data_IF_091804644755
#
_entry.id   IF_091804644755
#
_cell.length_a   1.000
_cell.length_b   1.000
_cell.length_c   1.000
_cell.angle_alpha   90.00
_cell.angle_beta   90.00
_cell.angle_gamma   90.00
#
_symmetry.space_group_name_H-M   'P 1'
#
loop_
_entity.id
_entity.type
_entity.pdbx_description
1 polymer ?
#
# COMPACT_ATOMS: atom_id res chain seq x y z
N UNK A 1 -24.96 28.75 15.81
CA UNK A 1 -24.12 29.48 14.98
C UNK A 1 -23.81 28.14 13.66
N UNK A 2 -24.30 28.44 12.62
CA UNK A 2 -24.00 27.28 11.40
C UNK A 2 -22.50 27.15 11.66
N UNK A 3 -21.48 25.94 12.40
CA UNK A 3 -20.25 26.04 12.35
C UNK A 3 -19.63 25.78 10.49
N UNK A 4 -19.41 27.02 10.46
CA UNK A 4 -18.64 27.20 8.79
C UNK A 4 -17.32 25.68 8.75
N UNK A 5 -17.67 25.15 6.92
CA UNK A 5 -17.51 23.79 6.68
C UNK A 5 -15.95 24.10 6.96
N UNK A 6 -15.13 22.80 7.65
CA UNK A 6 -13.77 23.01 7.46
C UNK A 6 -12.88 22.86 6.48
N UNK A 7 -12.10 23.40 6.16
CA UNK A 7 -11.11 23.80 4.92
C UNK A 7 -10.42 22.68 5.10
N UNK A 8 -10.19 21.65 3.91
CA UNK A 8 -9.36 20.90 3.29
C UNK A 8 -8.31 21.11 2.25
N UNK A 9 -7.43 20.52 2.45
CA UNK A 9 -6.09 21.05 1.71
C UNK A 9 -5.69 19.12 0.83
N UNK A 10 -5.52 18.70 -0.14
CA UNK A 10 -5.04 17.71 -0.69
C UNK A 10 -3.90 17.76 -1.42
N UNK A 11 -2.63 16.79 -1.21
CA UNK A 11 -1.74 17.03 -2.07
C UNK A 11 -1.12 15.44 -1.96
N UNK A 12 -1.13 15.58 -3.56
CA UNK A 12 -0.72 14.15 -3.94
C UNK A 12 -0.11 14.23 -5.13
N UNK A 13 0.98 13.60 -5.93
CA UNK A 13 1.46 14.12 -7.29
C UNK A 13 1.08 12.65 -8.27
N UNK A 14 0.16 12.00 -7.51
CA UNK A 14 -1.12 11.11 -8.86
C UNK A 14 -2.04 11.86 -8.72
N UNK A 15 -2.40 12.64 -10.42
CA UNK A 15 -3.75 13.01 -10.14
C UNK A 15 -5.24 12.17 -10.07
N UNK A 16 -4.52 10.85 -10.36
CA UNK A 16 -6.00 9.75 -9.80
C UNK A 16 -6.59 9.71 -8.84
N UNK A 17 -5.03 9.67 -7.45
CA UNK A 17 -5.47 10.04 -6.41
C UNK A 17 -6.41 11.02 -5.52
N UNK A 18 -6.28 11.78 -6.10
CA UNK A 18 -6.58 13.19 -5.88
C UNK A 18 -7.86 12.89 -6.30
N UNK A 19 -8.69 12.76 -7.60
CA UNK A 19 -9.68 12.71 -8.01
C UNK A 19 -10.59 11.35 -7.95
N UNK A 20 -9.69 10.53 -6.74
CA UNK A 20 -10.74 9.43 -6.05
C UNK A 20 -10.72 10.26 -5.13
N UNK A 21 -10.07 10.37 -4.00
CA UNK A 21 -10.23 10.89 -2.83
C UNK A 21 -11.38 11.80 -2.71
N UNK A 22 -11.20 13.03 -3.78
CA UNK A 22 -11.86 13.66 -4.17
C UNK A 22 -13.81 13.63 -4.22
N UNK A 23 -13.65 12.26 -5.15
CA UNK A 23 -15.05 11.77 -5.07
C UNK A 23 -15.68 10.42 -4.43
N UNK A 24 -14.95 10.19 -3.93
CA UNK A 24 -15.43 8.75 -3.08
C UNK A 24 -15.48 8.98 -1.62
N UNK A 25 -15.73 10.58 -1.24
CA UNK A 25 -15.73 11.00 0.19
C UNK A 25 -16.81 12.18 -0.06
N UNK A 26 -18.10 12.10 1.17
CA UNK A 26 -19.09 12.75 1.27
C UNK A 26 -18.58 13.69 2.39
N UNK A 27 -17.63 14.96 1.36
CA UNK A 27 -17.00 15.97 2.46
C UNK A 27 -18.23 16.85 2.84
N UNK A 28 -19.30 17.34 2.43
CA UNK A 28 -21.11 17.86 3.23
C UNK A 28 -21.32 17.43 4.28
N UNK A 29 -21.34 16.17 4.23
CA UNK A 29 -21.79 14.94 5.40
C UNK A 29 -20.77 15.24 6.64
N UNK A 30 -19.27 15.23 6.57
CA UNK A 30 -18.51 15.57 7.16
C UNK A 30 -18.53 17.45 7.68
N UNK A 31 -19.02 17.94 7.58
CA UNK A 31 -19.37 19.55 7.87
C UNK A 31 -17.29 19.57 7.01
N UNK A 32 -17.26 19.56 6.01
CA UNK A 32 -16.00 19.45 5.66
C UNK A 32 -15.89 20.14 3.78
N UNK A 33 -14.85 20.86 3.20
CA UNK A 33 -14.88 21.07 1.91
C UNK A 33 -13.33 21.06 1.47
N UNK A 34 -13.39 20.49 0.25
CA UNK A 34 -12.10 20.65 0.12
C UNK A 34 -12.17 21.66 -0.75
N UNK A 35 -10.80 23.02 -0.66
CA UNK A 35 -10.43 24.51 -0.91
C UNK A 35 -9.26 24.14 -1.72
N UNK A 36 -8.46 23.28 -1.62
CA UNK A 36 -7.12 22.85 -2.87
C UNK A 36 -6.82 21.58 -2.78
N UNK A 37 -6.72 20.99 -4.06
CA UNK A 37 -6.22 20.05 -4.49
C UNK A 37 -4.95 19.99 -5.61
N UNK A 38 -3.49 19.69 -4.89
CA UNK A 38 -1.92 19.93 -5.41
C UNK A 38 -1.29 18.68 -5.84
N UNK A 39 -0.91 18.91 -7.09
CA UNK A 39 0.34 17.92 -7.40
C UNK A 39 1.39 17.60 -7.29
N UNK A 40 1.73 19.34 -6.32
CA UNK A 40 2.95 20.03 -6.06
C UNK A 40 3.07 20.66 -4.76
N UNK A 41 4.03 19.79 -4.12
CA UNK A 41 4.20 20.41 -2.29
C UNK A 41 4.68 21.16 -2.23
N UNK A 42 5.19 22.21 -2.94
CA UNK A 42 5.45 23.61 -2.89
C UNK A 42 4.35 24.45 -2.77
N UNK A 43 3.48 24.24 -4.41
CA UNK A 43 2.52 25.08 -4.84
C UNK A 43 1.33 24.93 -3.54
N UNK A 44 1.53 23.55 -3.25
CA UNK A 44 0.33 23.18 -1.70
C UNK A 44 0.57 24.47 -0.63
N UNK A 45 2.15 24.75 -0.09
CA UNK A 45 2.24 25.63 0.94
C UNK A 45 2.42 26.61 0.33
N UNK A 46 2.60 27.45 -0.68
CA UNK A 46 2.36 28.80 -1.11
C UNK A 46 0.84 29.15 -0.97
N UNK A 47 -0.01 28.11 -1.69
CA UNK A 47 -1.44 28.31 -1.16
C UNK A 47 -1.99 28.07 0.06
N UNK A 48 -1.42 27.73 1.48
CA UNK A 48 -1.79 27.41 2.44
C UNK A 48 -1.01 28.84 3.14
N UNK A 49 0.13 29.48 3.22
CA UNK A 49 0.43 30.84 3.59
C UNK A 49 -0.78 31.63 3.00
N UNK A 50 -1.26 32.04 2.22
CA UNK A 50 -2.39 32.61 1.68
C UNK A 50 -3.62 32.65 1.95
N UNK A 51 -3.94 31.28 2.45
CA UNK A 51 -5.23 30.59 2.26
C UNK A 51 -5.70 30.13 3.65
N UNK A 52 -6.71 29.95 4.54
CA UNK A 52 -6.61 29.59 6.07
C UNK A 52 -7.58 28.04 5.54
N UNK A 53 -6.50 27.02 6.03
CA UNK A 53 -7.26 25.57 6.08
C UNK A 53 -7.24 25.40 7.36
N UNK A 54 -7.64 23.98 7.80
CA UNK A 54 -8.25 23.81 8.90
C UNK A 54 -7.57 22.13 8.82
N UNK A 55 -7.54 21.41 7.46
CA UNK A 55 -6.89 19.77 7.64
C UNK A 55 -5.82 19.54 6.37
N UNK A 56 -4.92 19.79 6.26
CA UNK A 56 -4.09 19.05 5.62
C UNK A 56 -3.63 17.14 5.02
N UNK A 57 -4.41 16.83 3.70
CA UNK A 57 -4.09 15.38 3.80
C UNK A 57 -3.16 15.37 2.81
N UNK A 58 -2.00 14.39 2.94
CA UNK A 58 -0.88 14.37 1.88
C UNK A 58 -0.11 13.14 1.95
N UNK A 59 0.46 13.11 0.80
CA UNK A 59 1.20 12.00 0.25
C UNK A 59 2.53 12.27 0.89
N UNK A 60 3.32 11.38 1.37
CA UNK A 60 4.64 11.64 2.05
C UNK A 60 5.40 11.48 0.97
N UNK A 61 5.48 10.94 -0.13
CA UNK A 61 6.91 10.54 -1.09
C UNK A 61 6.40 10.99 -2.55
N UNK A 62 6.71 12.52 -2.46
CA UNK A 62 6.11 13.14 -3.23
C UNK A 62 8.21 14.10 -4.53
N UNK A 63 7.99 14.19 -5.56
CA UNK A 63 9.36 14.45 -6.53
C UNK A 63 9.01 15.94 -5.68
N UNK A 64 10.63 16.37 -5.98
CA UNK A 64 11.39 17.31 -5.45
C UNK A 64 10.92 18.17 -4.24
N UNK A 65 9.70 17.91 -3.55
CA UNK A 65 9.71 18.21 -1.81
C UNK A 65 8.46 17.48 -1.04
N UNK A 66 9.14 16.82 -0.29
CA UNK A 66 8.17 15.70 0.91
C UNK A 66 7.38 16.35 1.56
N UNK A 67 6.41 14.86 1.42
CA UNK A 67 5.32 15.63 2.92
C UNK A 67 5.61 15.91 3.98
N UNK A 68 6.20 14.89 4.78
CA UNK A 68 6.97 15.13 5.96
C UNK A 68 7.52 17.08 5.88
N UNK A 69 7.97 16.95 4.99
CA UNK A 69 8.69 18.68 4.86
C UNK A 69 7.77 19.46 4.95
N UNK A 70 6.47 19.41 3.88
CA UNK A 70 5.17 20.33 3.64
C UNK A 70 4.86 20.14 5.17
N UNK A 71 4.67 18.80 5.75
CA UNK A 71 3.99 18.77 7.41
C UNK A 71 4.80 19.83 8.23
N UNK A 72 6.22 19.84 8.31
CA UNK A 72 7.14 20.73 8.79
C UNK A 72 6.94 22.30 8.69
N UNK A 73 6.99 22.73 7.79
CA UNK A 73 6.74 23.99 7.40
C UNK A 73 5.16 24.57 7.60
N UNK A 74 4.08 23.77 7.07
CA UNK A 74 3.05 23.93 7.58
C UNK A 74 2.42 24.51 9.55
N UNK A 75 3.39 23.10 10.09
CA UNK A 75 3.38 23.15 11.21
C UNK A 75 3.72 24.53 12.31
N UNK A 76 5.05 24.87 11.30
CA UNK A 76 5.44 26.04 12.11
C UNK A 76 5.09 27.55 11.39
N UNK A 77 4.31 27.43 10.34
CA UNK A 77 3.63 28.66 9.93
C UNK A 77 2.18 28.64 10.54
N UNK A 78 1.65 27.53 10.88
CA UNK A 78 -0.24 27.38 11.12
C UNK A 78 -0.04 26.36 12.23
N UNK A 79 0.29 26.19 13.27
CA UNK A 79 -0.10 25.03 14.07
C UNK A 79 -1.65 24.38 14.31
N UNK A 80 -2.28 25.76 14.61
CA UNK A 80 -3.81 24.96 14.36
C UNK A 80 -4.40 24.18 13.01
N UNK A 81 -3.55 24.02 12.20
CA UNK A 81 -3.53 23.03 11.07
C UNK A 81 -3.56 21.62 11.34
N UNK A 82 -4.53 20.34 11.10
CA UNK A 82 -4.59 19.08 11.32
C UNK A 82 -3.78 17.92 10.26
N UNK A 83 -3.02 17.45 10.51
CA UNK A 83 -2.34 16.99 9.44
C UNK A 83 -3.14 15.44 9.30
N UNK A 84 -3.32 14.82 7.98
CA UNK A 84 -3.37 13.24 7.93
C UNK A 84 -2.89 12.64 6.62
N UNK A 85 -1.88 11.76 6.66
CA UNK A 85 -0.79 11.56 6.15
C UNK A 85 -1.30 9.93 4.85
N UNK A 86 -1.20 10.04 3.58
CA UNK A 86 -1.10 8.89 3.00
C UNK A 86 0.30 8.65 3.00
N UNK A 87 0.14 7.10 2.42
CA UNK A 87 1.41 6.48 1.55
C UNK A 87 0.92 5.51 1.12
N UNK A 88 1.69 5.12 -0.06
CA UNK A 88 2.14 3.87 -1.22
C UNK A 88 2.77 3.09 -0.41
N UNK A 89 3.87 3.35 0.71
CA UNK A 89 4.34 2.25 0.76
C UNK A 89 3.80 2.14 2.62
N UNK A 90 4.13 0.85 3.00
CA UNK A 90 4.17 0.76 4.61
C UNK A 90 5.21 0.60 5.37
N UNK A 91 6.01 1.68 5.04
CA UNK A 91 7.26 2.23 5.68
C UNK A 91 6.73 2.51 7.29
N UNK A 92 7.29 1.81 8.25
CA UNK A 92 7.31 2.07 9.30
C UNK A 92 7.86 3.24 10.14
N UNK A 93 9.38 3.59 9.15
CA UNK A 93 9.95 4.86 9.22
C UNK A 93 9.28 6.22 9.11
N UNK A 94 7.96 6.31 8.10
CA UNK A 94 7.54 7.40 7.73
C UNK A 94 6.27 6.93 8.56
N UNK A 95 5.76 5.84 8.96
CA UNK A 95 4.56 6.18 10.26
C UNK A 95 4.64 6.56 11.79
N UNK A 96 6.18 6.38 11.78
CA UNK A 96 6.47 6.91 12.75
C UNK A 96 7.18 8.57 13.18
N UNK A 97 7.84 8.65 12.03
CA UNK A 97 7.57 10.15 11.75
C UNK A 97 6.37 11.29 12.02
N UNK A 98 5.40 10.37 11.16
CA UNK A 98 3.68 11.34 11.13
C UNK A 98 3.35 11.34 12.35
N UNK A 99 3.98 10.42 13.24
CA UNK A 99 3.16 10.59 15.05
C UNK A 99 3.72 11.68 15.18
N UNK A 100 4.96 11.90 15.47
CA UNK A 100 6.19 12.78 15.79
C UNK A 100 5.68 14.31 15.14
N UNK A 101 5.09 14.51 14.26
CA UNK A 101 4.31 15.71 13.24
C UNK A 101 3.37 15.46 13.68
N UNK A 102 2.32 14.95 15.01
CA UNK A 102 1.23 15.57 15.19
C UNK A 102 0.52 15.10 14.61
N UNK A 103 0.22 14.01 13.09
CA UNK A 103 -0.94 13.60 12.58
C UNK A 103 -2.06 12.78 13.63
N UNK A 104 -2.94 13.28 12.95
CA UNK A 104 -4.22 12.53 13.66
C UNK A 104 -4.64 11.37 12.98
N UNK A 105 -3.66 11.05 11.96
CA UNK A 105 -3.81 9.53 11.11
C UNK A 105 -2.61 9.63 10.08
N UNK A 106 -2.70 8.25 9.63
CA UNK A 106 -1.78 7.88 8.50
C UNK A 106 -2.73 6.72 7.74
N UNK A 107 -2.73 6.70 6.56
CA UNK A 107 -3.70 6.14 5.18
C UNK A 107 -2.78 5.22 4.61
N UNK A 108 -2.73 4.02 4.35
CA UNK A 108 -2.28 3.51 2.86
C UNK A 108 -2.81 3.61 1.92
N UNK A 109 -2.24 4.04 0.33
CA UNK A 109 -2.59 3.61 -0.62
C UNK A 109 -3.05 2.15 -0.66
N UNK A 110 -3.72 1.63 -1.46
CA UNK A 110 -5.00 2.50 -2.25
C UNK A 110 -6.07 3.33 -0.92
N UNK A 111 -6.03 4.23 -1.05
CA UNK A 111 -7.08 4.87 0.22
C UNK A 111 -8.46 4.02 0.84
N UNK A 112 -8.62 3.74 1.78
CA UNK A 112 -9.80 3.34 2.90
C UNK A 112 -10.33 4.55 3.09
N UNK A 113 -11.22 4.42 2.04
CA UNK A 113 -12.48 5.90 2.62
C UNK A 113 -12.92 6.08 4.06
N UNK A 114 -13.35 5.06 4.13
CA UNK A 114 -14.21 4.98 5.83
C UNK A 114 -13.01 5.25 6.69
N UNK A 115 -11.73 4.68 6.71
CA UNK A 115 -10.46 4.88 7.43
C UNK A 115 -10.28 6.50 7.47
N UNK A 116 -9.98 6.88 6.27
CA UNK A 116 -9.52 8.75 5.89
C UNK A 116 -10.98 9.39 6.50
N UNK A 117 -12.31 8.61 6.65
CA UNK A 117 -13.32 9.67 6.86
C UNK A 117 -13.15 9.45 8.59
N UNK A 118 -12.86 8.52 9.29
CA UNK A 118 -12.47 8.28 11.02
C UNK A 118 -11.89 9.71 11.17
N UNK A 119 -10.62 9.68 10.31
CA UNK A 119 -9.72 10.95 10.91
C UNK A 119 -9.85 11.96 10.53
N UNK A 120 -10.91 12.77 9.56
CA UNK A 120 -11.81 13.76 9.53
C UNK A 120 -12.59 13.99 10.51
N UNK A 121 -13.31 12.89 11.03
CA UNK A 121 -14.25 13.12 11.90
C UNK A 121 -13.72 13.64 13.38
N UNK A 122 -11.99 13.08 13.62
CA UNK A 122 -11.78 13.37 14.87
C UNK A 122 -11.27 14.84 14.78
N UNK A 123 -11.02 15.22 13.43
CA UNK A 123 -10.36 16.59 13.05
C UNK A 123 -11.54 17.48 13.33
N UNK A 124 -12.87 17.37 12.53
CA UNK A 124 -13.58 17.62 12.58
C UNK A 124 -14.45 18.46 14.16
N UNK A 125 -14.56 17.48 14.88
CA UNK A 125 -15.33 17.43 16.27
C UNK A 125 -14.05 17.67 17.35
N UNK A 126 -13.89 18.95 17.74
CA UNK A 126 -12.84 18.42 19.26
C UNK A 126 -13.76 17.90 20.73
N UNK A 127 -13.11 16.45 20.60
CA UNK A 127 -13.89 16.16 21.43
C UNK A 127 -14.18 16.70 22.86
N UNK A 128 -15.39 17.04 23.33
CA UNK A 128 -16.16 17.28 25.01
C UNK A 128 -16.41 16.24 25.34
N UNK A 129 -15.18 15.52 26.02
CA UNK A 129 -15.87 14.35 26.82
C UNK A 129 -13.99 13.88 27.16
N UNK A 130 -14.23 14.46 28.22
CA UNK A 130 -13.06 13.34 29.06
C UNK A 130 -13.05 11.91 28.67
N UNK A 131 -11.66 11.63 28.94
CA UNK A 131 -11.11 9.73 29.15
C UNK A 131 -11.07 9.32 27.88
N UNK A 132 -9.63 9.38 27.61
CA UNK A 132 -8.76 8.63 26.77
C UNK A 132 -8.70 9.09 24.99
N UNK A 133 -7.99 9.28 24.90
CA UNK A 133 -6.28 9.43 23.50
C UNK A 133 -5.35 10.27 24.40
N UNK A 134 -4.76 9.65 24.97
CA UNK A 134 -3.19 10.52 24.95
C UNK A 134 -2.42 9.82 23.89
N UNK A 135 -2.48 10.47 22.56
CA UNK A 135 -1.44 10.33 21.84
C UNK A 135 -0.25 9.84 21.78
N UNK A 136 0.40 10.36 23.06
CA UNK A 136 1.97 10.23 23.90
C UNK A 136 2.16 9.08 24.34
N UNK A 137 0.99 8.26 25.33
CA UNK A 137 1.05 6.89 25.17
C UNK A 137 1.20 6.00 24.03
N UNK A 138 0.32 6.24 22.93
CA UNK A 138 0.67 5.01 21.86
C UNK A 138 2.05 5.73 21.09
N UNK A 139 2.50 6.43 21.10
CA UNK A 139 3.61 7.25 20.53
C UNK A 139 5.08 6.65 21.16
N UNK A 140 5.38 6.54 22.64
CA UNK A 140 5.65 6.11 23.59
C UNK A 140 5.69 4.46 23.33
N UNK A 141 4.71 3.53 23.74
CA UNK A 141 4.33 2.35 23.68
C UNK A 141 5.41 1.94 22.26
N UNK A 142 5.28 2.14 21.16
CA UNK A 142 5.67 1.77 19.56
C UNK A 142 7.16 2.88 19.53
N UNK A 143 7.44 3.69 20.35
CA UNK A 143 8.96 3.87 20.71
C UNK A 143 9.61 3.05 21.48
N UNK A 144 9.18 2.18 22.00
CA UNK A 144 9.51 1.54 22.90
C UNK A 144 10.32 2.63 24.33
N UNK A 145 9.82 3.56 24.16
CA UNK A 145 10.40 4.80 25.17
C UNK A 145 9.77 4.52 26.49
N UNK A 146 10.24 3.20 27.32
CA UNK A 146 10.33 2.98 28.93
C UNK A 146 10.23 4.16 29.78
N UNK A 147 11.10 5.21 29.57
CA UNK A 147 10.88 6.71 30.95
C UNK A 147 9.92 7.33 30.07
N UNK A 148 9.64 7.39 28.95
CA UNK A 148 8.12 8.07 28.74
C UNK A 148 6.99 7.26 29.47
N UNK A 149 7.06 6.17 29.06
CA UNK A 149 6.01 5.32 29.03
C UNK A 149 5.45 4.84 31.05
N UNK A 150 6.89 4.83 31.66
CA UNK A 150 6.80 5.34 33.11
C UNK A 150 6.37 6.28 33.56
N UNK A 151 6.45 7.94 32.67
CA UNK A 151 5.85 8.68 33.50
C UNK A 151 4.42 8.85 33.66
N UNK A 152 3.86 8.61 31.97
CA UNK A 152 2.54 8.54 31.26
C UNK A 152 1.60 7.57 32.51
N UNK A 153 1.98 6.72 32.58
CA UNK A 153 1.25 5.41 33.15
C UNK A 153 1.33 5.59 34.48
N UNK A 154 2.80 6.00 35.49
CA UNK A 154 2.38 6.54 36.60
C UNK A 154 1.49 7.66 37.33
N UNK A 155 1.67 8.36 36.59
CA UNK A 155 0.44 9.45 36.04
C UNK A 155 -0.68 9.37 36.61
N UNK A 156 -1.28 8.31 35.51
CA UNK A 156 -2.35 7.39 35.62
C UNK A 156 -3.04 6.71 36.88
N UNK A 157 -2.14 6.82 37.59
CA UNK A 157 -1.28 6.15 38.40
C UNK A 157 -1.61 4.20 38.68
N UNK A 158 -0.93 4.02 37.73
CA UNK A 158 -0.44 2.73 37.07
C UNK A 158 1.21 2.64 37.31
N UNK A 159 1.00 1.88 38.70
CA UNK A 159 2.43 1.44 39.02
C UNK A 159 2.70 -0.19 38.44
N UNK A 160 4.00 -0.67 37.61
CA UNK A 160 4.45 -1.80 37.85
C UNK A 160 4.16 -2.71 38.77
N UNK A 161 4.27 -3.89 38.28
CA UNK A 161 3.78 -4.65 37.16
C UNK A 161 1.98 -4.55 36.77
N UNK A 162 2.13 -4.30 35.96
CA UNK A 162 0.49 -4.04 35.55
C UNK A 162 -0.11 -5.12 34.09
N UNK A 163 -1.04 -4.96 34.12
CA UNK A 163 -2.21 -6.19 33.26
C UNK A 163 -2.51 -5.50 31.82
N UNK A 164 -2.51 -6.59 31.07
CA UNK A 164 -2.85 -5.63 29.52
C UNK A 164 -3.52 -6.14 28.95
N UNK A 165 -4.53 -6.00 28.09
CA UNK A 165 -5.38 -6.66 27.39
C UNK A 165 -5.95 -6.32 25.76
N UNK A 166 -5.82 -6.31 24.96
CA UNK A 166 -6.13 -5.80 23.81
C UNK A 166 -7.26 -6.12 22.93
N UNK A 167 -8.16 -5.74 22.89
CA UNK A 167 -9.68 -6.35 21.80
C UNK A 167 -10.05 -5.94 20.21
N UNK A 168 -10.02 -6.65 19.62
CA UNK A 168 -10.53 -6.08 17.86
C UNK A 168 -12.24 -6.11 17.99
N UNK A 169 -12.51 -4.81 17.80
CA UNK A 169 -13.95 -4.70 17.92
C UNK A 169 -14.28 -2.86 17.29
N UNK A 170 -15.90 -2.43 17.15
CA UNK A 170 -15.91 -1.48 17.00
C UNK A 170 -16.17 -0.48 18.52
N UNK A 171 -16.18 -1.13 19.43
CA UNK A 171 -16.80 -0.70 20.60
C UNK A 171 -15.89 -1.00 21.86
N UNK A 172 -15.33 -0.50 22.81
CA UNK A 172 -14.07 -1.03 23.69
C UNK A 172 -14.83 -1.40 24.88
N UNK A 173 -14.51 -2.33 25.59
CA UNK A 173 -15.09 -2.87 26.70
C UNK A 173 -14.49 -2.57 27.82
N UNK A 174 -14.53 -1.24 28.06
CA UNK A 174 -14.35 -0.09 29.48
C UNK A 174 -15.15 -0.62 31.01
N UNK A 175 -15.81 -1.62 30.45
CA UNK A 175 -16.70 -2.02 31.95
C UNK A 175 -15.61 -3.26 31.97
N UNK A 176 -14.93 -3.77 31.62
CA UNK A 176 -14.33 -5.05 32.28
C UNK A 176 -13.28 -4.79 32.83
N UNK A 177 -12.68 -3.43 32.48
CA UNK A 177 -10.87 -3.33 32.75
C UNK A 177 -11.41 -2.15 34.12
N UNK A 178 -10.32 -2.35 35.12
CA UNK A 178 -10.74 -1.30 35.79
C UNK A 178 -9.15 -0.20 35.50
N UNK A 179 -8.83 0.00 35.00
CA UNK A 179 -7.60 0.61 34.28
C UNK A 179 -7.67 1.92 33.21
N UNK A 180 -6.95 2.05 32.58
CA UNK A 180 -6.83 3.15 31.32
C UNK A 180 -7.37 2.37 30.18
N UNK A 181 -8.20 2.47 29.38
CA UNK A 181 -8.04 2.36 27.74
C UNK A 181 -7.95 2.99 26.86
N UNK A 182 -6.85 2.64 25.90
CA UNK A 182 -6.52 3.64 24.67
C UNK A 182 -6.60 2.83 23.52
N UNK A 183 -6.83 3.73 23.03
CA UNK A 183 -6.95 3.08 20.79
C UNK A 183 -6.18 2.91 20.74
N UNK A 184 -5.31 1.59 19.84
CA UNK A 184 -4.48 1.50 19.07
C UNK A 184 -4.35 1.97 17.56
N UNK A 185 -5.67 1.56 17.01
CA UNK A 185 -5.93 1.33 15.85
C UNK A 185 -8.01 2.13 15.60
N UNK A 186 -8.15 1.86 14.44
CA UNK A 186 -9.84 1.90 14.53
C UNK A 186 -10.44 1.01 14.95
N UNK A 187 -10.55 0.10 15.17
CA UNK A 187 -10.87 -0.98 16.05
C UNK A 187 -10.29 -2.12 17.04
N UNK A 188 -9.33 -1.49 17.46
CA UNK A 188 -8.00 -1.91 18.14
C UNK A 188 -8.01 -0.94 19.23
N UNK A 189 -8.39 -1.98 20.77
CA UNK A 189 -8.23 -1.05 22.00
C UNK A 189 -7.62 -1.59 22.63
N UNK A 190 -6.66 -1.05 23.25
CA UNK A 190 -5.58 -1.53 24.57
C UNK A 190 -6.26 -1.25 25.94
N UNK A 191 -6.34 -1.63 26.72
CA UNK A 191 -6.38 -1.84 28.25
C UNK A 191 -5.68 -2.42 29.14
N UNK A 192 -5.70 -0.93 30.14
CA UNK A 192 -4.29 -1.56 30.84
C UNK A 192 -4.76 -1.59 32.54
N UNK A 193 -4.54 -2.32 33.43
CA UNK A 193 -5.00 -2.10 34.72
C UNK A 193 -4.25 -3.34 35.53
N UNK A 194 -4.79 -2.81 37.01
CA UNK A 194 -3.77 -3.39 38.28
C UNK A 194 -3.71 -4.63 38.57
N UNK A 195 -5.11 -4.94 38.02
CA UNK A 195 -5.28 -6.40 39.39
C UNK A 195 -5.18 -7.73 37.80
N UNK A 196 -5.77 -8.55 38.19
CA UNK A 196 -5.73 -10.13 37.27
C UNK A 196 -6.47 -10.12 36.76
N UNK A 197 -6.98 -9.82 35.56
CA UNK A 197 -8.33 -9.65 34.82
C UNK A 197 -9.34 -10.94 35.43
N UNK A 198 -10.51 -10.40 35.83
CA UNK A 198 -11.62 -11.78 36.09
C UNK A 198 -11.57 -12.44 34.70
N UNK A 199 -11.86 -13.78 35.21
CA UNK A 199 -12.17 -14.21 34.19
C UNK A 199 -13.24 -14.29 32.68
N UNK A 200 -12.92 -13.44 31.99
CA UNK A 200 -13.88 -12.97 30.50
C UNK A 200 -13.94 -14.47 29.42
N UNK A 201 -15.33 -14.82 30.01
CA UNK A 201 -16.08 -15.64 29.15
C UNK A 201 -16.97 -14.94 27.98
N UNK A 202 -17.05 -16.40 26.96
CA UNK A 202 -17.64 -15.98 25.44
C UNK A 202 -18.71 -14.95 26.07
N UNK A 203 -19.89 -15.65 26.87
CA UNK A 203 -20.91 -14.89 27.31
C UNK A 203 -20.90 -13.68 27.66
N UNK A 204 -20.12 -13.22 28.13
CA UNK A 204 -19.79 -11.41 27.98
C UNK A 204 -19.38 -10.70 27.29
N UNK A 205 -19.43 -11.51 26.29
CA UNK A 205 -19.13 -10.44 24.36
C UNK A 205 -20.24 -10.98 23.35
N UNK A 206 -21.32 -11.45 23.80
CA UNK A 206 -22.42 -11.83 22.93
C UNK A 206 -23.41 -11.15 22.95
N UNK A 207 -23.48 -9.96 23.27
CA UNK A 207 -23.84 -8.59 23.32
C UNK A 207 -23.11 -7.19 22.99
N UNK A 208 -21.76 -7.81 22.37
CA UNK A 208 -20.36 -6.97 22.44
C UNK A 208 -20.24 -6.53 20.79
N UNK A 209 -19.77 -5.72 19.53
CA UNK A 209 -19.02 -5.85 18.89
C UNK A 209 -17.58 -5.61 18.87
N UNK A 210 -17.56 -7.01 19.45
CA UNK A 210 -15.75 -7.32 19.85
C UNK A 210 -16.24 -8.76 19.04
N UNK A 211 -14.78 -8.60 17.90
CA UNK A 211 -14.77 -10.15 17.21
C UNK A 211 -13.69 -10.72 18.08
N UNK A 212 -12.64 -10.39 18.69
CA UNK A 212 -11.71 -10.95 19.37
C UNK A 212 -11.17 -9.86 20.50
N UNK A 213 -10.52 -10.82 21.48
CA UNK A 213 -9.64 -10.25 23.03
C UNK A 213 -8.51 -11.01 23.45
N UNK A 214 -7.63 -10.84 23.90
CA UNK A 214 -6.63 -11.44 24.27
C UNK A 214 -5.83 -10.28 25.89
N UNK A 215 -6.05 -11.58 26.46
CA UNK A 215 -5.64 -10.67 28.24
C UNK A 215 -4.09 -11.65 28.46
N UNK A 216 -3.27 -10.57 28.92
CA UNK A 216 -2.07 -10.94 29.95
C UNK A 216 -2.67 -11.82 30.93
N UNK A 217 -1.78 -13.43 31.01
CA UNK A 217 -2.05 -14.16 32.41
C UNK A 217 -0.93 -14.15 33.13
N UNK A 218 0.21 -13.05 32.78
CA UNK A 218 1.00 -12.78 33.81
C UNK A 218 1.04 -11.08 33.73
N UNK A 219 1.38 -10.79 35.16
CA UNK A 219 1.88 -9.60 35.48
C UNK A 219 2.92 -9.01 34.14
N UNK A 220 3.06 -7.62 33.55
CA UNK A 220 4.10 -7.12 32.60
C UNK A 220 4.19 -5.80 33.43
N UNK A 221 5.77 -5.78 33.78
CA UNK A 221 6.78 -4.97 33.48
C UNK A 221 6.95 -3.78 32.30
N UNK A 222 7.03 -2.52 32.63
CA UNK A 222 6.76 -1.48 31.33
C UNK A 222 7.67 -1.87 30.48
N UNK A 223 9.31 -2.91 30.60
CA UNK A 223 10.34 -3.07 30.04
C UNK A 223 9.74 -4.00 28.89
N UNK A 224 8.95 -4.80 29.37
CA UNK A 224 7.95 -5.78 28.28
C UNK A 224 6.36 -5.54 27.96
N UNK A 225 6.21 -4.23 28.21
CA UNK A 225 4.97 -3.62 27.61
C UNK A 225 4.31 -3.83 26.36
N UNK A 226 5.38 -3.47 25.29
CA UNK A 226 5.60 -3.31 23.90
C UNK A 226 5.41 -4.30 23.64
N UNK A 227 6.37 -5.51 23.45
CA UNK A 227 6.05 -6.96 23.31
C UNK A 227 4.87 -7.32 23.54
N UNK A 228 4.41 -7.25 24.95
CA UNK A 228 3.09 -8.13 25.54
C UNK A 228 1.85 -7.48 24.69
N UNK A 229 1.92 -6.06 24.54
CA UNK A 229 0.74 -5.61 23.93
C UNK A 229 0.75 -5.80 22.37
N UNK A 230 1.67 -5.90 21.46
CA UNK A 230 1.78 -6.38 20.38
C UNK A 230 1.29 -7.93 20.30
N UNK A 231 2.12 -8.98 21.39
CA UNK A 231 1.54 -9.76 21.08
C UNK A 231 -0.01 -10.30 21.71
N UNK A 232 -0.44 -9.21 22.66
CA UNK A 232 -1.95 -9.56 22.94
C UNK A 232 -2.88 -8.92 21.51
N UNK A 233 -2.29 -8.04 20.79
CA UNK A 233 -2.98 -7.47 19.88
C UNK A 233 -3.13 -8.66 18.56
N UNK A 234 -1.90 -9.25 18.10
CA UNK A 234 -1.65 -10.57 17.07
C UNK A 234 -2.83 -11.38 17.81
N UNK A 235 -2.72 -12.22 19.04
CA UNK A 235 -3.51 -12.94 19.83
C UNK A 235 -5.34 -12.71 19.55
N UNK A 236 -5.32 -11.29 19.54
CA UNK A 236 -6.64 -11.11 19.70
C UNK A 236 -7.43 -11.47 18.74
N UNK A 237 -6.93 -11.07 16.86
CA UNK A 237 -6.98 -11.81 15.67
C UNK A 237 -7.14 -12.95 15.49
N UNK A 238 -6.90 -14.22 16.10
CA UNK A 238 -7.37 -15.63 16.29
C UNK A 238 -8.40 -15.67 15.87
N UNK A 239 -9.52 -15.05 16.32
CA UNK A 239 -11.07 -15.23 15.80
C UNK A 239 -11.17 -15.27 13.93
N UNK A 240 -10.18 -14.78 13.39
CA UNK A 240 -10.16 -14.97 12.10
C UNK A 240 -9.70 -16.55 11.61
N UNK A 241 -9.29 -17.12 12.24
CA UNK A 241 -9.22 -18.77 12.24
C UNK A 241 -9.85 -19.13 12.95
N UNK A 242 -10.55 -18.56 14.15
CA UNK A 242 -11.34 -19.42 14.74
C UNK A 242 -12.71 -18.92 15.01
N UNK A 243 -13.66 -18.91 14.32
CA UNK A 243 -14.92 -17.82 14.74
C UNK A 243 -15.80 -18.14 15.77
N UNK A 244 -15.82 -19.52 16.21
CA UNK A 244 -16.42 -20.08 17.51
C UNK A 244 -16.30 -19.46 18.96
N UNK A 245 -14.53 -18.82 19.10
CA UNK A 245 -14.04 -18.26 19.91
C UNK A 245 -13.89 -16.49 19.69
N UNK A 246 -14.07 -15.74 20.95
CA UNK A 246 -13.36 -14.76 20.70
C UNK A 246 -12.60 -14.10 22.01
N UNK A 247 -12.59 -15.35 23.10
CA UNK A 247 -11.01 -14.78 24.08
C UNK A 247 -10.17 -15.85 23.80
N UNK A 248 -9.52 -15.50 23.60
CA UNK A 248 -7.90 -15.96 23.25
C UNK A 248 -6.76 -15.72 24.67
N UNK A 249 -5.88 -16.72 24.92
CA UNK A 249 -5.03 -16.87 25.94
C UNK A 249 -3.84 -17.43 25.48
N UNK A 250 -3.81 -17.93 24.75
CA UNK A 250 -2.95 -18.99 24.21
C UNK A 250 -1.84 -18.27 23.06
N UNK A 251 -0.84 -17.86 22.83
CA UNK A 251 0.03 -17.58 21.59
C UNK A 251 -0.34 -17.31 20.44
N UNK A 252 -0.28 -16.89 19.07
CA UNK A 252 -0.65 -17.73 17.71
C UNK A 252 0.67 -17.69 17.63
N UNK A 253 0.55 -18.99 16.84
CA UNK A 253 1.58 -20.06 16.14
C UNK A 253 1.79 -19.76 14.90
N UNK A 254 2.84 -19.54 14.48
CA UNK A 254 3.55 -19.72 13.30
C UNK A 254 3.83 -21.01 12.51
N UNK A 255 3.93 -21.18 11.56
CA UNK A 255 4.13 -22.88 10.87
C UNK A 255 5.11 -21.82 10.13
N UNK A 256 6.36 -23.11 10.32
CA UNK A 256 7.32 -22.67 9.30
C UNK A 256 7.31 -23.60 8.01
N UNK A 257 8.11 -23.34 6.79
CA UNK A 257 7.97 -24.44 5.46
C UNK A 257 6.92 -23.80 5.07
N UNK A 258 5.98 -22.74 5.29
CA UNK A 258 4.63 -22.35 4.75
C UNK A 258 5.02 -22.13 3.27
N UNK A 259 5.98 -21.42 2.54
CA UNK A 259 6.01 -21.19 1.30
C UNK A 259 6.38 -22.17 0.42
N UNK A 260 7.12 -23.03 0.86
CA UNK A 260 8.41 -24.51 0.40
C UNK A 260 6.88 -25.36 0.06
N UNK A 261 6.19 -25.66 1.08
CA UNK A 261 4.60 -26.23 0.84
C UNK A 261 3.29 -25.33 -0.16
N UNK A 262 3.73 -24.27 -0.37
CA UNK A 262 2.85 -23.52 -1.73
C UNK A 262 3.05 -23.58 -2.79
N UNK A 263 4.48 -23.65 -2.93
CA UNK A 263 5.39 -23.28 -3.88
C UNK A 263 4.89 -24.47 -5.19
N UNK A 264 4.80 -25.40 -4.87
CA UNK A 264 5.03 -26.83 -5.77
C UNK A 264 3.26 -26.76 -6.35
N UNK A 265 2.57 -26.34 -5.80
CA UNK A 265 1.09 -26.36 -5.58
C UNK A 265 0.30 -24.66 -6.06
N UNK A 266 0.79 -23.75 -6.95
CA UNK A 266 0.64 -22.94 -7.00
C UNK A 266 -0.44 -22.96 -8.12
N UNK A 267 0.28 -23.48 -9.43
CA UNK A 267 -0.65 -24.31 -9.97
C UNK A 267 -2.41 -24.83 -9.97
N UNK A 268 -2.11 -26.01 -9.00
CA UNK A 268 -3.10 -27.08 -8.73
C UNK A 268 -4.15 -26.27 -7.65
N UNK A 269 -5.15 -25.60 -8.25
CA UNK A 269 -5.90 -24.83 -7.48
C UNK A 269 -6.67 -26.24 -6.55
N UNK A 270 -6.88 -27.40 -6.59
CA UNK A 270 -7.60 -28.77 -5.85
C UNK A 270 -7.11 -28.93 -4.96
N UNK A 271 -5.25 -28.96 -5.08
CA UNK A 271 -4.46 -29.59 -4.00
C UNK A 271 -3.75 -28.35 -3.02
N UNK A 272 -3.97 -26.73 -3.79
CA UNK A 272 -3.95 -25.59 -3.10
C UNK A 272 -4.75 -25.83 -1.92
N UNK A 273 -6.18 -25.97 -2.30
CA UNK A 273 -7.03 -25.88 -1.77
C UNK A 273 -6.97 -26.74 -0.30
N UNK A 274 -6.89 -28.12 -0.76
CA UNK A 274 -6.28 -29.24 0.49
C UNK A 274 -5.54 -28.83 1.56
N UNK A 275 -4.45 -28.18 0.74
CA UNK A 275 -3.08 -27.88 1.67
C UNK A 275 -3.36 -26.41 2.82
N UNK A 276 -4.14 -25.56 2.23
CA UNK A 276 -4.25 -24.48 2.71
C UNK A 276 -5.70 -24.13 3.84
N UNK A 277 -6.78 -25.22 3.46
CA UNK A 277 -7.66 -26.21 4.55
C UNK A 277 -7.03 -26.71 5.70
N UNK A 278 -5.92 -27.69 5.15
CA UNK A 278 -5.44 -28.54 6.14
C UNK A 278 -4.85 -27.52 7.39
N UNK A 279 -4.38 -26.23 7.16
CA UNK A 279 -4.13 -25.52 8.13
C UNK A 279 -4.46 -24.80 8.56
N UNK A 280 -6.38 -24.88 8.59
CA UNK A 280 -7.21 -24.01 9.82
C UNK A 280 -7.40 -24.22 11.17
N UNK A 281 -6.90 -25.47 11.11
CA UNK A 281 -6.96 -25.17 12.95
C UNK A 281 -5.59 -25.32 13.31
N UNK A 282 -4.33 -24.61 12.47
CA UNK A 282 -2.86 -25.16 13.02
C UNK A 282 -2.71 -23.62 13.16
N UNK A 283 -2.80 -22.70 11.87
CA UNK A 283 -2.72 -21.19 11.91
C UNK A 283 -3.16 -20.37 12.90
N UNK A 284 -2.93 -19.91 13.59
CA UNK A 284 -3.32 -18.91 14.90
C UNK A 284 -2.75 -17.26 14.68
N UNK A 285 -1.94 -17.10 13.79
CA UNK A 285 -0.94 -15.63 13.60
C UNK A 285 -1.60 -14.91 12.56
N UNK A 286 -2.30 -13.59 12.27
CA UNK A 286 -3.08 -12.92 11.19
C UNK A 286 -1.18 -12.41 10.03
N UNK A 287 -0.58 -12.48 11.19
CA UNK A 287 0.15 -12.02 9.92
C UNK A 287 0.71 -13.10 9.01
N UNK A 288 0.51 -14.65 9.13
CA UNK A 288 0.88 -15.34 8.63
C UNK A 288 -0.12 -15.63 7.91
N UNK A 289 -1.45 -15.43 7.94
CA UNK A 289 -2.45 -15.23 7.05
C UNK A 289 -2.23 -14.36 5.54
N UNK A 290 -1.51 -13.24 5.74
CA UNK A 290 -1.33 -12.09 4.93
C UNK A 290 -0.16 -12.47 4.52
N UNK A 291 0.82 -12.99 4.63
CA UNK A 291 2.02 -13.82 4.17
C UNK A 291 1.23 -14.68 3.28
N UNK A 292 0.93 -15.40 3.31
CA UNK A 292 0.18 -16.80 2.43
C UNK A 292 -0.16 -16.15 1.57
N UNK A 293 -1.35 -14.85 1.91
CA UNK A 293 -1.98 -14.26 1.01
C UNK A 293 -1.13 -13.92 0.04
N UNK A 294 -0.22 -12.69 0.23
CA UNK A 294 0.83 -11.65 -0.66
C UNK A 294 1.46 -12.46 -1.28
N UNK A 295 1.91 -13.87 -0.56
CA UNK A 295 2.96 -14.59 -1.07
C UNK A 295 2.59 -15.33 -2.37
N UNK A 296 1.42 -15.77 -2.43
CA UNK A 296 -0.01 -16.54 -3.80
C UNK A 296 -0.03 -15.41 -4.76
N UNK A 297 -0.49 -14.47 -3.84
CA UNK A 297 -0.77 -13.13 -5.51
C UNK A 297 0.27 -12.70 -6.13
N UNK A 298 1.73 -12.72 -5.65
CA UNK A 298 2.69 -11.54 -5.77
C UNK A 298 3.30 -12.94 -7.23
N UNK A 299 3.65 -14.37 -6.76
CA UNK A 299 4.17 -15.18 -7.36
C UNK A 299 3.21 -15.79 -8.55
N UNK A 300 1.78 -15.61 -8.22
CA UNK A 300 0.75 -15.65 -9.70
C UNK A 300 0.97 -14.28 -10.46
N UNK A 301 1.59 -12.99 -10.36
CA UNK A 301 1.39 -12.14 -10.48
C UNK A 301 0.67 -11.39 -10.49
N UNK A 302 -0.55 -11.35 -9.47
CA UNK A 302 -1.80 -10.66 -9.60
C UNK A 302 -1.92 -9.45 -8.61
N UNK A 303 -2.18 -8.28 -9.37
CA UNK A 303 -2.30 -7.03 -8.94
C UNK A 303 -3.69 -7.08 -7.52
N UNK A 304 -3.11 -7.68 -6.55
CA UNK A 304 -4.67 -7.82 -5.32
C UNK A 304 -3.40 -7.98 -4.31
N UNK A 305 -2.63 -6.81 -4.09
CA UNK A 305 -2.13 -6.64 -2.94
C UNK A 305 -2.54 -6.38 -1.51
N UNK A 306 -2.55 -7.32 -0.32
CA UNK A 306 -2.81 -6.73 0.78
C UNK A 306 -1.77 -5.81 2.07
N UNK A 307 -1.86 -4.55 2.05
CA UNK A 307 -0.52 -4.26 2.60
C UNK A 307 -0.65 -4.33 3.87
N UNK A 308 -1.54 -4.83 5.04
CA UNK A 308 -1.76 -4.65 6.43
C UNK A 308 -2.55 -6.15 6.72
N UNK A 309 -2.48 -6.33 8.06
CA UNK A 309 -3.36 -7.08 8.77
C UNK A 309 -4.74 -6.40 8.42
N UNK A 310 -4.53 -5.21 9.03
CA UNK A 310 -6.28 -4.45 8.93
C UNK A 310 -7.04 -4.48 7.58
N UNK A 311 -6.38 -4.38 6.45
CA UNK A 311 -6.93 -4.50 5.59
C UNK A 311 -7.61 -5.92 4.81
N UNK A 312 -6.53 -7.00 5.59
CA UNK A 312 -7.22 -8.51 5.30
C UNK A 312 -8.55 -8.80 6.29
N UNK A 313 -8.57 -8.21 7.49
CA UNK A 313 -9.63 -7.99 8.10
C UNK A 313 -10.95 -7.64 7.58
N UNK A 314 -10.71 -6.18 6.98
CA UNK A 314 -12.00 -5.35 6.14
C UNK A 314 -12.34 -6.23 4.82
N UNK A 315 -11.31 -7.31 3.80
CA UNK A 315 -11.50 -7.63 2.97
C UNK A 315 -12.35 -9.06 3.09
N UNK A 316 -11.67 -9.79 4.25
CA UNK A 316 -12.27 -11.27 4.61
C UNK A 316 -12.35 -11.39 5.99
N UNK A 317 -13.97 -12.09 6.07
CA UNK A 317 -14.45 -12.34 7.56
C UNK A 317 -13.84 -13.49 8.47
N UNK A 318 -13.01 -14.41 7.47
CA UNK A 318 -12.20 -15.51 8.10
C UNK A 318 -11.44 -16.22 7.00
N UNK A 319 -10.29 -16.64 7.86
CA UNK A 319 -9.00 -17.45 6.76
C UNK A 319 -10.13 -18.04 5.85
N UNK A 320 -10.86 -18.78 5.99
CA UNK A 320 -11.14 -19.83 5.10
C UNK A 320 -12.05 -18.86 3.46
N UNK A 321 -12.91 -17.82 4.49
CA UNK A 321 -12.99 -16.66 3.69
C UNK A 321 -12.08 -16.25 2.45
N UNK A 322 -10.79 -15.75 3.00
CA UNK A 322 -9.51 -15.47 2.76
C UNK A 322 -9.17 -16.61 1.70
N UNK A 323 -9.24 -17.87 1.91
CA UNK A 323 -8.66 -19.07 0.93
C UNK A 323 -9.84 -19.01 -0.21
N UNK A 324 -10.82 -19.01 0.05
CA UNK A 324 -12.03 -18.74 -0.92
C UNK A 324 -11.77 -17.57 -2.04
N UNK A 325 -11.44 -16.79 -1.64
CA UNK A 325 -11.43 -15.35 -2.64
C UNK A 325 -9.75 -15.76 -3.26
N UNK A 326 -8.63 -16.04 -2.52
CA UNK A 326 -7.60 -16.68 -3.41
C UNK A 326 -7.74 -17.58 -4.48
N UNK A 327 -8.43 -18.52 -4.14
CA UNK A 327 -9.15 -19.76 -5.23
C UNK A 327 -9.81 -19.16 -6.05
N UNK A 328 -11.04 -18.56 -5.80
CA UNK A 328 -11.59 -17.66 -6.83
C UNK A 328 -10.68 -16.80 -7.65
N UNK A 329 -10.24 -16.14 -7.33
CA UNK A 329 -8.66 -15.72 -8.17
C UNK A 329 -8.03 -16.09 -8.72
N UNK A 330 -7.72 -17.40 -8.11
CA UNK A 330 -7.46 -18.50 -9.15
C UNK A 330 -7.58 -19.17 -10.19
N UNK A 331 -9.25 -19.20 -10.24
CA UNK A 331 -10.45 -19.96 -10.61
C UNK A 331 -10.77 -19.22 -12.06
N UNK A 332 -10.53 -19.77 -13.43
CA UNK A 332 -10.28 -19.07 -14.92
C UNK A 332 -11.84 -19.01 -15.28
N UNK A 333 -12.90 -18.05 -14.79
CA UNK A 333 -13.47 -17.49 -15.92
C UNK A 333 -13.12 -16.65 -17.20
N UNK A 334 -11.52 -16.66 -16.92
CA UNK A 334 -10.74 -16.55 -18.14
C UNK A 334 -10.58 -17.55 -18.77
N UNK A 335 -10.31 -19.15 -18.58
CA UNK A 335 -10.34 -20.05 -19.90
C UNK A 335 -10.49 -20.53 -20.42
N UNK A 336 -11.90 -19.56 -20.89
CA UNK A 336 -12.93 -19.93 -21.89
C UNK A 336 -12.32 -19.78 -23.19
N UNK A 337 -11.17 -18.95 -23.44
CA UNK A 337 -10.58 -18.81 -24.54
C UNK A 337 -9.50 -18.92 -25.00
N UNK A 338 -8.37 -20.16 -24.13
CA UNK A 338 -7.19 -20.36 -24.28
C UNK A 338 -7.30 -21.87 -24.60
N UNK A 339 -7.81 -22.21 -25.05
CA UNK A 339 -7.50 -24.01 -25.40
C UNK A 339 -6.78 -23.52 -26.96
N UNK A 340 -5.62 -23.86 -26.94
CA UNK A 340 -5.08 -24.48 -27.89
C UNK A 340 -3.14 -23.79 -27.83
N UNK A 341 -2.56 -24.76 -28.22
CA UNK A 341 -1.46 -24.26 -28.07
C UNK A 341 -0.60 -23.75 -28.70
N UNK A 342 0.19 -22.78 -28.54
CA UNK A 342 1.12 -21.66 -29.03
C UNK A 342 0.84 -20.34 -28.50
N UNK A 343 1.65 -19.34 -28.85
CA UNK A 343 1.40 -17.88 -28.26
C UNK A 343 -0.05 -17.83 -28.41
N UNK A 344 -0.55 -17.13 -27.13
CA UNK A 344 -2.13 -17.10 -27.13
C UNK A 344 -2.67 -16.08 -28.32
N UNK A 345 -3.64 -17.05 -29.11
CA UNK A 345 -3.99 -16.17 -30.42
C UNK A 345 -4.57 -14.21 -30.25
N UNK A 346 -4.83 -14.21 -28.74
CA UNK A 346 -4.24 -12.60 -28.32
C UNK A 346 -3.19 -12.02 -28.12
N UNK A 347 -2.28 -12.85 -27.45
CA UNK A 347 -0.71 -12.44 -27.87
C UNK A 347 -0.04 -11.57 -29.10
N UNK A 348 0.20 -12.98 -30.19
CA UNK A 348 0.20 -12.72 -31.36
C UNK A 348 -0.47 -11.65 -32.07
N UNK A 349 -1.52 -11.18 -31.84
CA UNK A 349 -2.41 -10.47 -32.25
C UNK A 349 -1.79 -8.76 -31.68
N UNK A 350 -1.46 -8.69 -30.29
CA UNK A 350 -0.66 -7.69 -29.79
C UNK A 350 0.56 -7.56 -30.35
N UNK A 351 0.96 -8.47 -30.78
CA UNK A 351 2.99 -8.57 -31.32
C UNK A 351 2.31 -7.66 -32.31
N UNK A 352 1.54 -8.35 -33.38
CA UNK A 352 1.49 -7.65 -35.02
C UNK A 352 1.20 -6.55 -34.70
N UNK A 353 0.18 -5.98 -33.93
CA UNK A 353 -0.25 -4.21 -33.63
C UNK A 353 0.63 -3.54 -33.52
N UNK A 354 1.63 -4.23 -32.29
CA UNK A 354 2.92 -3.04 -32.14
C UNK A 354 4.10 -2.88 -33.39
N UNK A 355 4.23 -4.15 -34.26
CA UNK A 355 4.65 -4.36 -35.40
C UNK A 355 4.60 -3.77 -36.40
N UNK A 356 2.47 -3.17 -36.42
CA UNK A 356 2.23 -2.24 -37.54
C UNK A 356 2.41 -1.06 -37.44
N UNK A 357 2.36 -0.29 -35.59
CA UNK A 357 2.30 0.68 -35.11
C UNK A 357 3.57 1.20 -34.65
N UNK A 358 4.90 0.62 -34.40
CA UNK A 358 5.50 1.37 -33.99
C UNK A 358 6.66 2.21 -33.77
N UNK A 359 6.11 2.87 -35.10
CA UNK A 359 6.44 4.50 -35.27
C UNK A 359 5.56 5.47 -35.07
N UNK A 360 4.63 5.11 -34.10
CA UNK A 360 3.73 6.60 -33.48
C UNK A 360 3.69 6.01 -31.41
N UNK A 361 3.41 7.06 -30.95
CA UNK A 361 2.98 6.59 -29.28
C UNK A 361 2.50 6.07 -29.24
N UNK A 362 2.54 4.44 -28.69
CA UNK A 362 1.80 3.29 -27.90
C UNK A 362 2.27 3.30 -26.82
N UNK A 363 1.30 3.60 -25.89
CA UNK A 363 1.16 3.24 -24.40
C UNK A 363 0.62 1.36 -24.45
N UNK A 364 0.75 1.15 -22.99
CA UNK A 364 -0.29 -0.42 -22.82
C UNK A 364 -1.82 0.37 -22.73
N UNK A 365 -1.93 1.00 -22.02
CA UNK A 365 -3.63 1.68 -22.33
C UNK A 365 -4.26 1.38 -23.80
N UNK A 366 -3.72 1.75 -25.01
CA UNK A 366 -3.89 1.88 -25.76
C UNK A 366 -3.99 0.39 -27.01
N UNK A 367 -3.41 -0.44 -26.57
CA UNK A 367 -2.84 -1.68 -26.37
C UNK A 367 -4.53 -2.60 -25.67
N UNK A 368 -4.67 -2.06 -24.50
CA UNK A 368 -6.12 -2.29 -23.93
C UNK A 368 -6.71 -1.98 -24.56
N UNK A 369 -7.25 -0.85 -25.04
CA UNK A 369 -8.34 -0.33 -25.65
C UNK A 369 -8.72 -0.86 -26.81
N UNK A 370 -7.32 -0.78 -27.42
CA UNK A 370 -7.56 -1.57 -29.00
C UNK A 370 -8.17 -3.52 -28.92
N UNK A 371 -7.40 -4.05 -28.36
CA UNK A 371 -7.60 -5.42 -28.08
C UNK A 371 -9.14 -5.67 -26.76
N UNK A 372 -9.76 -4.72 -26.57
CA UNK A 372 -10.84 -4.88 -24.92
C UNK A 372 -10.35 -5.63 -24.22
N UNK A 373 -9.27 -5.07 -23.87
CA UNK A 373 -8.47 -5.97 -22.85
C UNK A 373 -8.19 -5.30 -21.42
N UNK A 374 -7.83 -5.65 -19.91
CA UNK A 374 -7.45 -4.74 -19.02
C UNK A 374 -5.55 -4.63 -19.65
N UNK A 375 -5.25 -3.04 -18.54
CA UNK A 375 -3.96 -2.99 -19.34
C UNK A 375 -3.39 -3.85 -18.26
N UNK A 376 -3.84 -4.19 -17.28
CA UNK A 376 -2.50 -4.54 -16.09
C UNK A 376 -2.48 -6.33 -16.64
N UNK A 377 -3.46 -7.03 -17.39
CA UNK A 377 -3.34 -8.38 -18.23
C UNK A 377 -2.51 -7.93 -19.32
N UNK A 378 -2.53 -7.08 -20.29
CA UNK A 378 -1.75 -7.12 -21.47
C UNK A 378 -0.05 -6.24 -20.76
N UNK A 379 0.14 -6.10 -20.34
CA UNK A 379 1.41 -6.08 -19.29
C UNK A 379 1.63 -6.99 -18.50
N UNK A 380 1.04 -8.12 -18.27
CA UNK A 380 1.74 -9.41 -17.41
C UNK A 380 1.66 -9.84 -18.62
N UNK A 381 0.79 -10.43 -19.28
CA UNK A 381 0.70 -11.00 -20.86
C UNK A 381 1.82 -10.88 -21.67
N UNK A 382 2.22 -9.88 -21.95
CA UNK A 382 3.81 -9.56 -22.29
C UNK A 382 4.93 -9.90 -21.73
N UNK A 383 5.05 -9.53 -20.35
CA UNK A 383 6.03 -9.69 -19.39
C UNK A 383 6.40 -11.01 -19.45
N UNK A 384 5.21 -12.22 -19.41
CA UNK A 384 5.21 -13.65 -19.54
C UNK A 384 5.78 -14.21 -20.87
N UNK A 385 5.34 -14.02 -21.67
CA UNK A 385 5.69 -14.15 -23.33
C UNK A 385 7.28 -13.82 -24.00
N UNK A 386 7.09 -12.19 -23.24
CA UNK A 386 8.62 -11.91 -23.97
C UNK A 386 9.81 -11.85 -22.96
N UNK A 387 9.34 -11.74 -21.79
CA UNK A 387 10.17 -11.69 -20.90
C UNK A 387 10.97 -10.10 -20.31
N UNK A 388 10.22 -9.25 -21.25
CA UNK A 388 10.71 -7.83 -21.20
C UNK A 388 9.13 -7.08 -21.49
N UNK A 389 9.48 -5.54 -20.37
CA UNK A 389 8.47 -4.72 -20.92
C UNK A 389 8.24 -4.07 -21.77
N UNK A 390 6.41 -4.02 -22.74
CA UNK A 390 6.28 -3.57 -23.35
C UNK A 390 7.36 -2.00 -24.58
N UNK A 391 7.54 -1.25 -23.40
CA UNK A 391 8.42 -0.08 -23.36
C UNK A 391 9.86 -0.67 -23.72
N UNK A 392 10.37 -1.62 -23.37
CA UNK A 392 11.50 -2.08 -23.50
C UNK A 392 11.76 -2.86 -25.09
N UNK A 393 10.97 -3.85 -25.35
CA UNK A 393 10.61 -4.47 -26.30
C UNK A 393 10.39 -3.30 -27.97
N UNK A 394 9.35 -2.24 -27.66
CA UNK A 394 9.37 -1.20 -28.59
C UNK A 394 10.51 -0.40 -28.38
N UNK A 395 11.11 -0.45 -27.66
CA UNK A 395 12.50 0.64 -27.81
C UNK A 395 13.59 -0.68 -28.79
N UNK A 396 13.86 -1.52 -28.57
CA UNK A 396 14.58 -2.56 -29.22
C UNK A 396 13.98 -2.69 -30.82
N UNK A 397 12.75 -3.12 -30.61
CA UNK A 397 12.04 -3.26 -32.08
C UNK A 397 11.87 -1.69 -32.81
N UNK A 398 12.14 -0.37 -31.97
CA UNK A 398 12.54 0.93 -32.54
C UNK A 398 14.17 0.96 -33.33
N UNK A 399 14.38 0.67 -32.53
CA UNK A 399 16.37 0.18 -32.59
C UNK A 399 16.72 -0.86 -33.65
N UNK A 400 16.08 -2.02 -34.01
CA UNK A 400 16.31 -2.70 -34.59
C UNK A 400 16.27 -2.28 -36.41
N UNK A 401 14.86 -1.15 -35.89
CA UNK A 401 14.70 -0.88 -37.65
C UNK A 401 15.12 0.50 -37.84
N UNK A 402 15.71 0.86 -36.66
CA UNK A 402 16.72 2.06 -37.64
C UNK A 402 17.85 1.39 -38.19
N UNK A 403 18.76 0.25 -37.54
CA UNK A 403 19.56 -0.40 -38.27
C UNK A 403 19.58 -0.98 -39.44
N UNK A 404 18.04 -1.32 -39.55
CA UNK A 404 17.69 -2.08 -41.01
C UNK A 404 18.04 -0.57 -41.71
N UNK A 405 17.17 0.42 -41.30
CA UNK A 405 17.29 2.15 -42.38
C UNK A 405 18.32 2.23 -42.96
N UNK A 406 19.29 2.82 -41.67
CA UNK A 406 20.65 2.82 -42.22
C UNK A 406 21.73 1.92 -42.62
N UNK A 407 21.40 0.61 -42.94
CA UNK A 407 22.06 -0.34 -43.93
C UNK A 407 21.80 -0.23 -45.40
N UNK A 408 19.91 0.04 -45.06
CA UNK A 408 19.27 0.18 -46.64
C UNK A 408 18.90 1.65 -47.12
N UNK A 409 18.96 2.10 -46.81
CA UNK A 409 19.14 3.93 -47.19
C UNK A 409 19.51 5.04 -47.12
N UNK A 410 19.84 5.73 -47.95
CA UNK A 410 20.58 6.95 -47.95
C UNK A 410 19.70 8.23 -46.43
N UNK A 411 18.62 7.84 -46.29
CA UNK A 411 17.94 8.88 -45.35
C UNK A 411 18.57 9.29 -44.36
N UNK A 412 18.80 10.59 -43.92
CA UNK A 412 19.41 11.22 -43.02
C UNK A 412 19.14 10.75 -41.80
N UNK A 413 19.60 10.68 -40.63
CA UNK A 413 19.79 10.20 -39.12
C UNK A 413 18.39 11.04 -38.24
N UNK A 414 18.00 11.99 -38.81
CA UNK A 414 16.79 12.57 -38.25
C UNK A 414 15.55 12.26 -38.76
N UNK A 415 15.44 11.77 -40.26
CA UNK A 415 14.56 11.13 -40.54
C UNK A 415 14.34 9.79 -40.33
N UNK A 416 15.55 9.28 -39.99
CA UNK A 416 15.16 7.98 -39.60
C UNK A 416 15.06 7.55 -37.35
N UNK A 417 15.42 8.73 -37.20
CA UNK A 417 14.77 8.93 -35.57
C UNK A 417 13.52 9.48 -35.85
N UNK A 418 12.63 10.16 -36.52
CA UNK A 418 11.59 10.29 -36.91
C UNK A 418 10.52 9.13 -37.48
N UNK A 419 11.25 8.45 -38.49
CA UNK A 419 10.42 7.17 -38.99
C UNK A 419 10.15 6.13 -38.41
N UNK A 420 11.34 5.59 -37.19
CA UNK A 420 11.45 5.10 -36.08
C UNK A 420 10.11 5.26 -34.85
N UNK A 421 10.13 6.77 -34.92
CA UNK A 421 8.88 7.26 -33.74
C UNK A 421 9.78 7.33 -32.39
N UNK A 422 10.99 7.89 -33.06
CA UNK A 422 11.50 9.03 -31.59
C UNK A 422 11.25 10.43 -32.08
N UNK A 423 10.74 10.56 -30.80
CA UNK A 423 9.97 12.43 -30.87
C UNK A 423 11.36 13.29 -30.03
N UNK A 424 12.55 12.52 -29.67
CA UNK A 424 13.75 13.37 -29.23
C UNK A 424 14.96 12.77 -29.47
N UNK A 425 15.49 13.47 -31.17
CA UNK A 425 16.73 13.20 -31.90
C UNK A 425 17.57 12.87 -31.05
N UNK A 426 17.88 13.48 -29.63
CA UNK A 426 19.34 13.48 -29.22
C UNK A 426 19.13 12.45 -28.19
N UNK A 427 18.15 12.03 -27.68
CA UNK A 427 17.60 10.70 -26.90
C UNK A 427 17.59 9.49 -27.70
N UNK A 428 17.22 9.71 -29.12
CA UNK A 428 17.69 8.60 -30.32
C UNK A 428 19.25 7.86 -30.21
N UNK A 429 19.96 9.64 -30.79
CA UNK A 429 21.39 9.21 -30.50
C UNK A 429 22.20 8.73 -29.22
N UNK A 430 21.70 9.04 -28.43
CA UNK A 430 22.13 8.40 -27.06
C UNK A 430 21.54 7.25 -26.64
N UNK A 431 20.80 6.33 -26.97
CA UNK A 431 19.96 5.12 -26.94
C UNK A 431 20.20 4.18 -28.18
N UNK A 432 20.50 4.75 -29.07
CA UNK A 432 21.39 4.38 -30.19
C UNK A 432 22.80 3.48 -29.89
N UNK A 433 23.69 4.95 -29.19
CA UNK A 433 25.01 4.39 -28.95
C UNK A 433 24.90 3.40 -28.20
N UNK A 434 24.33 3.70 -27.17
CA UNK A 434 23.70 2.62 -25.99
C UNK A 434 24.00 1.31 -26.52
N UNK A 435 22.81 0.52 -27.56
CA UNK A 435 22.49 -0.32 -28.34
C UNK A 435 23.69 -1.22 -29.40
N UNK A 436 24.52 -0.24 -29.96
CA UNK A 436 25.37 -0.30 -30.79
C UNK A 436 26.87 -0.12 -30.72
N UNK A 437 26.52 0.82 -29.54
CA UNK A 437 28.59 1.15 -29.24
C UNK A 437 28.71 1.89 -30.26
N UNK A 438 27.94 2.34 -31.06
CA UNK A 438 28.71 3.68 -31.82
C UNK A 438 27.54 4.59 -32.54
N UNK A 439 27.35 5.77 -32.84
CA UNK A 439 26.88 6.12 -33.25
C UNK A 439 26.00 6.15 -34.57
N UNK A 440 24.61 6.24 -35.04
CA UNK A 440 23.94 5.85 -36.36
C UNK A 440 24.47 6.50 -37.20
N UNK A 441 25.37 7.90 -36.98
CA UNK A 441 26.75 8.03 -38.30
C UNK A 441 27.94 7.11 -38.37
N UNK A 442 28.17 6.75 -37.34
CA UNK A 442 29.62 6.09 -37.26
C UNK A 442 29.08 4.70 -37.81
N UNK A 443 27.64 4.23 -37.39
CA UNK A 443 27.65 2.81 -38.06
C UNK A 443 27.30 2.82 -39.15
N UNK A 444 26.50 3.69 -39.66
CA UNK A 444 26.42 3.71 -41.27
C UNK A 444 28.01 3.58 -41.76
N UNK A 445 28.55 4.66 -41.65
CA UNK A 445 30.55 4.49 -41.75
C UNK A 445 30.75 3.37 -41.95
N UNK A 446 30.76 2.56 -40.85
CA UNK A 446 31.55 0.96 -40.60
C UNK A 446 30.60 0.40 -41.41
N UNK A 447 29.28 0.19 -42.02
CA UNK A 447 28.66 -1.03 -42.85
C UNK A 447 29.12 -0.40 -44.65
N UNK A 448 29.88 0.90 -45.04
CA UNK A 448 30.41 1.38 -45.95
C UNK A 448 32.07 1.06 -46.29
N UNK A 449 32.40 0.25 -44.78
CA UNK A 449 33.65 -0.48 -45.51
C UNK A 449 34.68 0.88 -44.79
N UNK A 450 34.50 1.72 -43.67
CA UNK A 450 35.71 2.68 -43.38
C UNK A 450 35.96 2.35 -42.04
N UNK A 451 36.91 1.90 -41.47
CA UNK A 451 37.32 1.77 -40.08
C UNK A 451 38.13 2.23 -39.40
N UNK A 452 38.83 3.15 -39.72
CA UNK A 452 39.30 4.45 -38.97
C UNK A 452 38.69 6.00 -38.62
N UNK A 453 37.87 5.50 -37.82
CA UNK A 453 37.32 6.86 -36.83
C UNK A 453 37.12 7.03 -35.67
N UNK A 454 38.29 6.51 -34.86
CA UNK A 454 37.66 6.49 -33.43
C UNK A 454 39.21 7.76 -32.60
N UNK A 455 38.81 8.84 -32.81
CA UNK A 455 38.69 10.10 -31.78
C UNK A 455 38.33 11.08 -32.26
N UNK A 456 37.44 11.89 -31.30
CA UNK A 456 37.27 12.94 -31.09
C UNK A 456 36.63 13.16 -29.60
N UNK A 457 37.49 13.05 -28.57
CA UNK A 457 37.13 13.45 -27.33
C UNK A 457 38.39 14.85 -27.52
N UNK A 458 38.61 16.06 -27.37
CA UNK A 458 38.95 16.96 -27.01
C UNK A 458 38.41 18.22 -28.03
N UNK A 459 37.50 19.32 -27.98
CA UNK A 459 37.32 20.28 -26.74
C UNK A 459 36.02 20.79 -26.27
#
# INVERSE_FOLDING_TARGET
>A
MLEEAKRIVLVDDEPGVLESIQTGIDWKKLGTRICGAFTDGQKALDYIEENPVDILITDITMPTFNGLELCTRVQALRPEVKFIIISGYADFAYAQKSIRFGALGYCLKPVDYEELQGYIRKAVQPSSNGQDCDPELVEALYENDIPRLRRILESEGLEEPIYTAVSIGRTPLKQLFDGLCQPLGYHEHLYLFRQPPREISEKMLEDSDVDGISVSTLPVEFADLQSTVFQNLYDSCQFFFHRESRVFRTHAAYLEGVQQEIAPLLYQPAALRALLFSWSDQLSHISQALDIYNYIFCQLGIDLEIYSYQQLLSTYRSYEEMVAGILEAMTPDVEKEINEGGYSRGFLKIIKYIHENYSTDISTADIAREFNMNPSYVSQLFKKETGNTIVKYLTSLRMQKAEELLQNTDLPVSAISDACGFNDYFYFIKLFKKHTSCSPSQYRRKLAGDPDGAEDSKE
#
